data_IF_971558579097
#
_entry.id   IF_971558579097
#
_cell.length_a   1.000
_cell.length_b   1.000
_cell.length_c   1.000
_cell.angle_alpha   90.00
_cell.angle_beta   90.00
_cell.angle_gamma   90.00
#
_symmetry.space_group_name_H-M   'P 1'
#
loop_
_entity.id
_entity.type
_entity.pdbx_description
1 polymer ?
#
# COMPACT_ATOMS: atom_id res chain seq x y z
N UNK A 1 -18.05 24.10 27.12
CA UNK A 1 -17.65 23.73 26.16
C UNK A 1 -16.88 22.86 26.10
N UNK A 2 -18.16 21.12 25.82
CA UNK A 2 -17.77 20.36 25.74
C UNK A 2 -16.80 19.69 24.36
N UNK A 3 -15.19 19.77 24.99
CA UNK A 3 -14.30 19.55 23.52
C UNK A 3 -15.01 18.18 22.85
N UNK A 4 -15.18 17.28 23.79
CA UNK A 4 -15.49 15.60 23.00
C UNK A 4 -16.97 15.52 22.37
N UNK A 5 -17.63 16.59 21.90
CA UNK A 5 -18.75 16.79 21.46
C UNK A 5 -18.36 17.29 19.91
N UNK A 6 -17.07 18.60 19.87
CA UNK A 6 -16.70 19.03 18.35
C UNK A 6 -15.84 17.43 17.72
N UNK A 7 -15.08 16.68 18.43
CA UNK A 7 -14.31 15.82 17.38
C UNK A 7 -15.26 14.68 17.03
N UNK A 8 -16.89 14.53 17.69
CA UNK A 8 -17.53 13.63 16.88
C UNK A 8 -18.36 14.27 15.76
N UNK A 9 -17.85 15.68 15.53
CA UNK A 9 -18.37 16.17 13.91
C UNK A 9 -17.60 15.52 12.69
N UNK A 10 -17.24 14.63 12.81
CA UNK A 10 -16.86 13.57 11.90
C UNK A 10 -17.76 13.17 10.53
N UNK A 11 -18.36 13.99 9.64
CA UNK A 11 -19.05 13.61 8.61
C UNK A 11 -19.01 11.88 7.71
N UNK A 12 -20.02 11.32 8.32
CA UNK A 12 -20.32 9.95 7.86
C UNK A 12 -19.86 9.87 6.49
N UNK A 13 -19.89 10.61 5.70
CA UNK A 13 -19.84 10.84 4.10
C UNK A 13 -17.99 11.33 4.33
N UNK A 14 -17.16 11.42 4.87
CA UNK A 14 -15.44 11.79 5.05
C UNK A 14 -14.90 10.45 5.58
N UNK A 15 -15.68 9.64 6.52
CA UNK A 15 -15.26 8.32 6.89
C UNK A 15 -15.43 7.44 5.51
N UNK A 16 -16.50 7.35 5.08
CA UNK A 16 -16.64 6.29 4.16
C UNK A 16 -15.42 6.93 2.54
N UNK A 17 -15.39 8.06 2.46
CA UNK A 17 -14.20 8.53 1.66
C UNK A 17 -12.93 8.16 1.89
N UNK A 18 -12.70 7.84 3.53
CA UNK A 18 -11.37 7.37 3.54
C UNK A 18 -11.16 5.92 3.66
N UNK A 19 -11.76 5.15 4.05
CA UNK A 19 -12.06 3.94 3.83
C UNK A 19 -12.13 3.41 2.31
N UNK A 20 -12.63 3.88 1.34
CA UNK A 20 -12.77 3.68 0.14
C UNK A 20 -11.66 4.03 -0.42
N UNK A 21 -11.14 5.12 -0.18
CA UNK A 21 -9.70 5.61 -0.37
C UNK A 21 -8.56 4.78 -0.17
N UNK A 22 -8.21 4.14 1.41
CA UNK A 22 -7.75 3.69 2.00
C UNK A 22 -7.49 1.66 1.20
N UNK A 23 -8.57 1.31 1.36
CA UNK A 23 -9.28 0.12 0.00
C UNK A 23 -8.78 0.43 -1.22
N UNK A 24 -8.70 0.68 -1.86
CA UNK A 24 -8.27 1.23 -3.08
C UNK A 24 -6.47 0.85 -3.00
N UNK A 25 -5.90 1.64 -2.40
CA UNK A 25 -4.36 1.82 -2.31
C UNK A 25 -3.74 0.77 -1.82
N UNK A 26 -4.27 -0.38 -0.70
CA UNK A 26 -4.51 -1.41 -0.44
C UNK A 26 -4.64 -2.77 -1.40
N UNK A 27 -5.23 -2.37 -1.67
CA UNK A 27 -5.94 -3.86 -2.98
C UNK A 27 -5.14 -3.69 -4.11
N UNK A 28 -4.42 -2.05 -4.90
CA UNK A 28 -4.00 -1.88 -5.66
C UNK A 28 -2.42 -2.51 -5.45
N UNK A 29 -1.82 -2.21 -4.14
CA UNK A 29 -0.66 -2.54 -3.79
C UNK A 29 -0.44 -4.36 -3.80
N UNK A 30 -1.72 -4.44 -3.19
CA UNK A 30 -1.37 -6.25 -2.66
C UNK A 30 -1.79 -6.80 -4.43
N UNK A 31 -2.21 -6.28 -4.71
CA UNK A 31 -2.38 -6.78 -6.33
C UNK A 31 -1.01 -7.21 -7.36
N UNK A 32 -0.36 -5.83 -6.89
CA UNK A 32 0.96 -5.51 -7.72
C UNK A 32 2.16 -5.95 -7.12
N UNK A 33 1.73 -6.73 -5.61
CA UNK A 33 2.63 -7.40 -4.81
C UNK A 33 2.63 -8.85 -5.23
N UNK A 34 1.69 -9.54 -5.43
CA UNK A 34 1.02 -10.79 -6.01
C UNK A 34 1.97 -10.85 -7.31
N UNK A 35 1.39 -10.25 -8.34
CA UNK A 35 1.45 -10.04 -9.48
C UNK A 35 3.25 -10.28 -9.43
N UNK A 36 4.24 -9.75 -8.34
CA UNK A 36 5.66 -9.68 -8.86
C UNK A 36 6.30 -11.18 -7.88
N UNK A 37 5.12 -11.81 -7.85
CA UNK A 37 5.58 -12.88 -6.96
C UNK A 37 6.39 -12.56 -5.29
N UNK A 38 6.43 -11.25 -5.02
CA UNK A 38 6.90 -10.94 -3.81
C UNK A 38 5.83 -10.95 -2.37
N UNK A 39 6.49 -12.49 -1.58
CA UNK A 39 5.56 -13.36 -0.66
C UNK A 39 5.90 -11.77 0.80
N UNK A 40 7.39 -11.17 1.01
CA UNK A 40 7.69 -10.49 2.06
C UNK A 40 6.45 -9.56 1.73
N UNK A 41 6.57 -8.67 0.59
CA UNK A 41 5.91 -7.58 0.89
C UNK A 41 4.26 -7.70 0.91
N UNK A 42 3.87 -8.62 0.20
CA UNK A 42 2.37 -8.76 0.52
C UNK A 42 2.53 -8.97 1.70
N UNK A 43 3.19 -9.76 2.49
CA UNK A 43 3.43 -10.03 4.36
C UNK A 43 3.19 -8.53 5.13
N UNK A 44 4.21 -7.97 4.03
CA UNK A 44 4.02 -6.56 5.38
C UNK A 44 3.06 -5.25 4.45
N UNK A 45 2.67 -5.29 3.76
CA UNK A 45 1.25 -4.51 3.53
C UNK A 45 -0.05 -5.08 4.23
N UNK A 46 0.15 -6.69 3.72
CA UNK A 46 -1.21 -7.09 5.10
C UNK A 46 -1.12 -6.57 6.58
N UNK A 47 -0.16 -6.98 7.19
CA UNK A 47 0.31 -6.75 8.81
C UNK A 47 0.40 -5.32 9.05
N UNK A 48 1.03 -4.39 8.31
CA UNK A 48 1.14 -2.85 8.32
C UNK A 48 -0.59 -2.36 8.02
N UNK A 49 -0.46 -1.47 9.20
CA UNK A 49 -1.70 -0.83 8.62
C UNK A 49 -1.49 0.67 8.31
N UNK A 50 -0.92 1.04 7.30
CA UNK A 50 0.35 2.72 7.29
C UNK A 50 -0.66 3.51 6.75
N UNK A 51 -2.19 3.27 6.25
CA UNK A 51 -3.03 4.26 5.09
C UNK A 51 -2.59 4.29 3.80
N UNK A 52 -1.73 3.54 3.27
CA UNK A 52 -1.46 3.48 1.78
C UNK A 52 0.49 4.27 1.65
N UNK A 53 0.76 4.64 2.67
CA UNK A 53 2.08 5.40 3.10
C UNK A 53 3.17 4.08 2.42
N UNK A 54 3.07 2.61 2.65
CA UNK A 54 3.78 1.71 2.72
C UNK A 54 3.90 1.36 1.12
N UNK A 55 2.38 1.32 0.77
CA UNK A 55 1.82 0.78 -0.52
C UNK A 55 2.91 2.09 -1.70
N UNK A 56 3.13 3.10 -1.05
CA UNK A 56 4.27 4.16 -2.27
C UNK A 56 5.56 3.88 -1.74
N UNK A 57 5.91 3.69 -0.77
CA UNK A 57 7.35 3.53 -0.65
C UNK A 57 7.78 2.23 -1.70
N UNK A 58 7.07 1.20 -0.78
CA UNK A 58 6.88 0.01 -2.23
C UNK A 58 7.19 0.31 -3.75
N UNK A 59 6.21 0.88 -4.33
CA UNK A 59 6.19 1.25 -5.61
C UNK A 59 7.72 2.24 -6.08
N UNK A 60 7.56 2.66 -5.68
CA UNK A 60 9.60 3.63 -5.28
C UNK A 60 10.44 2.88 -5.32
N UNK A 61 10.48 1.60 -4.47
CA UNK A 61 11.89 0.86 -4.32
C UNK A 61 11.93 0.01 -5.11
N UNK A 62 10.34 -0.71 -5.50
CA UNK A 62 10.26 -2.09 -6.48
C UNK A 62 10.84 -1.81 -8.12
N UNK A 63 10.91 -0.45 -8.86
CA UNK A 63 10.73 0.08 -9.70
C UNK A 63 11.99 -0.19 -10.25
N UNK A 64 13.17 -0.50 -9.15
CA UNK A 64 14.98 -0.21 -9.64
C UNK A 64 15.26 -1.53 -9.70
N UNK A 65 14.38 -2.75 -9.11
CA UNK A 65 15.51 -4.06 -9.75
C UNK A 65 15.24 -4.71 -10.40
N UNK A 66 14.71 -4.84 -11.36
CA UNK A 66 14.34 -5.49 -12.86
C UNK A 66 16.06 -5.42 -13.47
N UNK A 67 17.20 -5.00 -13.09
CA UNK A 67 18.48 -5.18 -13.97
C UNK A 67 18.14 -6.78 -13.48
N UNK A 68 17.57 -7.40 -15.04
CA UNK A 68 18.26 -8.82 -15.27
C UNK A 68 19.42 -8.64 -15.62
N UNK A 69 20.51 -9.65 -15.06
CA UNK A 69 21.37 -9.83 -14.99
C UNK A 69 21.26 -11.04 -16.01
N UNK A 70 21.52 -10.57 -17.35
CA UNK A 70 21.66 -11.51 -18.65
C UNK A 70 23.25 -12.15 -18.33
N UNK A 71 22.68 -13.59 -17.47
CA UNK A 71 23.61 -14.59 -17.50
C UNK A 71 24.04 -14.56 -18.71
N UNK A 72 24.71 -13.81 -19.51
CA UNK A 72 25.79 -14.50 -20.69
C UNK A 72 26.68 -15.78 -20.84
N UNK A 73 26.12 -16.89 -20.66
CA UNK A 73 26.55 -17.71 -20.60
C UNK A 73 27.22 -18.21 -22.00
N UNK A 74 28.38 -17.53 -21.94
CA UNK A 74 29.30 -18.05 -22.92
C UNK A 74 30.05 -19.85 -23.14
N UNK A 75 29.18 -20.47 -23.65
CA UNK A 75 29.57 -21.79 -23.90
C UNK A 75 31.16 -21.34 -24.88
#
# INVERSE_FOLDING_TARGET
MNIVAEWAQVDPLIIALAIVWTFVWKGFALWRAAELHQKYWFIAILLINTLGILEIIYLFFVARKYKVEIVERSE
#
